data_IF_371505937633
#
_entry.id   IF_371505937633
#
_cell.length_a   1.000
_cell.length_b   1.000
_cell.length_c   1.000
_cell.angle_alpha   90.00
_cell.angle_beta   90.00
_cell.angle_gamma   90.00
#
_symmetry.space_group_name_H-M   'P 1'
#
loop_
_entity.id
_entity.type
_entity.pdbx_description
1 polymer ?
#
# COMPACT_ATOMS: atom_id res chain seq x y z
N UNK A 1 -3.41 -17.72 1.36
CA UNK A 1 -3.38 -15.91 0.87
C UNK A 1 -2.10 -15.87 1.55
N UNK A 2 -1.90 -15.64 2.36
CA UNK A 2 -0.28 -14.86 2.64
C UNK A 2 0.77 -15.61 1.91
N UNK A 3 1.06 -16.71 1.97
CA UNK A 3 2.02 -17.59 1.24
C UNK A 3 2.10 -17.68 0.12
N UNK A 4 0.74 -17.07 -1.01
CA UNK A 4 0.89 -17.28 -2.32
C UNK A 4 1.50 -16.19 -2.58
N UNK A 5 2.70 -15.96 -3.49
CA UNK A 5 3.00 -14.69 -4.43
C UNK A 5 2.39 -14.31 -4.74
N UNK A 6 1.26 -14.39 -5.59
CA UNK A 6 0.42 -13.84 -6.61
C UNK A 6 -1.00 -13.14 -5.64
N UNK A 7 -1.18 -14.32 -4.78
CA UNK A 7 -2.17 -13.99 -3.58
C UNK A 7 -3.34 -14.90 -4.52
N UNK A 8 -4.85 -15.09 -3.39
CA UNK A 8 -5.64 -16.19 -4.14
C UNK A 8 -6.67 -15.46 -4.36
N UNK A 9 -7.33 -15.67 -5.19
CA UNK A 9 -8.85 -15.35 -5.53
C UNK A 9 -10.07 -15.87 -4.95
N UNK A 10 -10.80 -14.90 -4.77
CA UNK A 10 -11.86 -15.44 -3.13
C UNK A 10 -12.73 -17.06 -4.11
N UNK A 11 -12.80 -17.21 -5.41
CA UNK A 11 -13.38 -18.00 -6.31
C UNK A 11 -12.83 -19.42 -5.90
N UNK A 12 -11.11 -19.13 -5.95
CA UNK A 12 -10.10 -19.93 -5.83
C UNK A 12 -10.06 -20.72 -4.58
N UNK A 13 -10.14 -19.80 -3.54
CA UNK A 13 -10.32 -19.72 -2.06
C UNK A 13 -11.74 -20.31 -2.16
N UNK A 14 -12.69 -20.33 -2.10
CA UNK A 14 -14.14 -21.06 -2.25
C UNK A 14 -13.56 -22.63 -2.38
N UNK A 15 -13.14 -22.80 -3.93
CA UNK A 15 -13.15 -24.03 -4.22
C UNK A 15 -11.87 -25.09 -3.59
N UNK A 16 -10.70 -24.41 -2.65
CA UNK A 16 -10.08 -25.05 -2.05
C UNK A 16 -10.51 -25.43 -0.35
N UNK A 17 -11.57 -24.39 -0.49
CA UNK A 17 -12.09 -24.49 1.12
C UNK A 17 -13.15 -25.42 1.45
N UNK A 18 -13.79 -25.76 0.30
CA UNK A 18 -15.13 -26.34 0.00
C UNK A 18 -16.23 -25.49 0.53
N UNK A 19 -16.54 -23.94 0.24
CA UNK A 19 -17.45 -23.39 0.85
C UNK A 19 -18.15 -23.00 0.13
N UNK A 20 -19.76 -23.52 0.24
CA UNK A 20 -20.45 -23.56 -0.72
C UNK A 20 -20.97 -22.20 -1.67
N UNK A 21 -21.12 -20.66 -0.42
CA UNK A 21 -21.03 -19.59 -0.95
C UNK A 21 -20.58 -18.46 -0.89
N UNK A 22 -19.88 -18.12 -2.53
CA UNK A 22 -19.47 -17.12 -2.60
C UNK A 22 -19.34 -15.96 -1.38
N UNK A 23 -20.62 -15.51 -1.26
CA UNK A 23 -21.09 -14.84 -0.19
C UNK A 23 -19.74 -14.80 1.14
N UNK A 24 -19.63 -16.08 1.62
CA UNK A 24 -18.99 -16.50 2.88
C UNK A 24 -17.19 -16.78 2.67
N UNK A 25 -17.04 -16.84 1.11
CA UNK A 25 -15.39 -16.74 1.00
C UNK A 25 -15.23 -15.37 1.05
N UNK A 26 -16.12 -14.57 0.28
CA UNK A 26 -15.56 -13.00 -0.18
C UNK A 26 -15.67 -12.54 1.36
N UNK A 27 -16.54 -13.06 2.31
CA UNK A 27 -16.34 -11.98 3.84
C UNK A 27 -14.93 -12.64 4.67
N UNK A 28 -14.75 -13.64 4.43
CA UNK A 28 -13.92 -14.37 5.19
C UNK A 28 -12.61 -13.86 4.55
N UNK A 29 -12.26 -13.84 3.45
CA UNK A 29 -11.33 -12.89 2.82
C UNK A 29 -10.96 -11.30 3.13
N UNK A 30 -12.29 -10.87 3.23
CA UNK A 30 -12.23 -9.62 3.88
C UNK A 30 -11.89 -9.37 5.36
N UNK A 31 -12.13 -10.26 6.24
CA UNK A 31 -11.86 -10.44 7.54
C UNK A 31 -10.60 -10.69 7.65
N UNK A 32 -9.76 -11.70 6.73
CA UNK A 32 -8.19 -11.79 6.93
C UNK A 32 -7.71 -10.28 6.57
N UNK A 33 -7.92 -9.78 5.02
CA UNK A 33 -7.46 -8.60 4.60
C UNK A 33 -7.77 -7.73 5.78
N UNK A 34 -8.78 -7.21 6.84
CA UNK A 34 -8.25 -6.84 8.01
C UNK A 34 -7.91 -6.53 9.06
N UNK A 35 -7.21 -8.08 9.08
CA UNK A 35 -6.24 -8.62 10.96
C UNK A 35 -4.96 -8.37 9.66
N UNK A 36 -4.70 -7.86 8.33
CA UNK A 36 -3.53 -7.60 7.46
C UNK A 36 -3.57 -6.49 7.96
N UNK A 37 -4.19 -5.55 7.59
CA UNK A 37 -4.31 -4.26 7.40
C UNK A 37 -4.05 -3.68 8.92
N UNK A 38 -4.91 -4.13 10.10
CA UNK A 38 -4.70 -3.56 11.24
C UNK A 38 -3.30 -4.17 11.81
N UNK A 39 -2.71 -5.36 11.52
CA UNK A 39 -1.24 -5.25 11.86
C UNK A 39 -0.34 -4.30 11.31
N UNK A 40 -0.30 -4.26 10.04
CA UNK A 40 0.62 -3.16 9.44
C UNK A 40 0.15 -1.74 9.78
N UNK A 41 -1.15 -1.46 10.37
CA UNK A 41 -1.62 0.03 10.75
C UNK A 41 -0.66 0.42 11.92
N UNK A 42 0.21 -0.40 12.68
CA UNK A 42 0.79 -0.36 13.65
C UNK A 42 2.82 0.06 13.37
N UNK A 43 2.58 0.08 12.07
CA UNK A 43 4.31 0.12 11.67
C UNK A 43 4.27 1.40 11.10
N UNK A 44 5.84 1.89 11.32
CA UNK A 44 6.29 3.36 9.99
C UNK A 44 7.16 3.07 9.65
N UNK A 45 7.28 4.02 8.77
CA UNK A 45 8.35 3.50 7.52
C UNK A 45 9.61 4.43 8.63
N UNK A 46 11.09 4.41 7.99
CA UNK A 46 12.02 4.67 8.39
C UNK A 46 12.94 5.52 7.63
N UNK A 47 13.56 6.13 7.83
CA UNK A 47 15.10 6.58 7.10
C UNK A 47 14.77 7.53 5.76
N UNK A 48 15.34 6.72 4.64
CA UNK A 48 15.33 7.28 3.08
C UNK A 48 13.57 6.42 2.47
N UNK A 49 12.72 7.34 1.87
CA UNK A 49 11.82 6.55 1.35
C UNK A 49 11.57 6.83 -0.14
N UNK A 50 11.45 5.93 -0.70
CA UNK A 50 10.53 6.58 -2.17
C UNK A 50 9.19 6.39 -2.10
N UNK A 51 8.61 7.52 -2.81
CA UNK A 51 7.41 7.79 -2.94
C UNK A 51 6.98 8.15 -4.19
N UNK A 52 5.73 7.59 -4.67
CA UNK A 52 5.07 8.34 -6.22
C UNK A 52 3.42 7.56 -5.82
N UNK A 53 3.08 8.27 -6.88
CA UNK A 53 1.25 8.09 -7.27
C UNK A 53 1.05 7.18 -8.57
N UNK A 54 0.19 6.56 -8.40
CA UNK A 54 -0.43 6.07 -8.95
C UNK A 54 -1.98 5.57 -9.46
N UNK A 55 -2.39 5.78 -10.31
CA UNK A 55 -4.16 5.01 -10.50
C UNK A 55 -4.62 3.89 -10.92
N UNK A 56 -5.43 3.50 -10.43
CA UNK A 56 -5.88 2.12 -10.00
C UNK A 56 -7.41 2.14 -10.48
N UNK A 57 -7.79 1.12 -11.18
CA UNK A 57 -8.76 1.16 -11.74
C UNK A 57 -9.15 0.43 -12.87
N UNK A 58 -10.18 0.22 -13.79
CA UNK A 58 -10.61 -0.12 -15.06
C UNK A 58 -9.98 0.45 -16.23
N UNK A 59 -9.79 -0.13 -17.00
CA UNK A 59 -9.22 1.05 -18.20
C UNK A 59 -10.14 1.73 -19.01
N UNK A 60 -10.58 3.25 -19.07
CA UNK A 60 -11.19 3.49 -19.66
C UNK A 60 -10.89 4.15 -21.00
N UNK A 61 -11.44 4.56 -21.80
CA UNK A 61 -11.42 4.92 -23.49
C UNK A 61 -10.64 6.09 -23.32
N UNK A 62 -10.75 6.81 -22.13
CA UNK A 62 -9.55 8.09 -22.57
C UNK A 62 -8.23 7.79 -21.23
N UNK A 63 -7.32 7.67 -21.73
CA UNK A 63 -5.99 7.37 -20.61
C UNK A 63 -5.79 9.47 -19.82
N UNK A 64 -5.53 9.44 -19.05
CA UNK A 64 -5.49 10.55 -17.99
C UNK A 64 -5.85 9.93 -16.88
N UNK A 65 -5.71 11.40 -16.51
CA UNK A 65 -6.09 11.98 -14.59
C UNK A 65 -7.59 11.96 -14.52
N UNK A 66 -8.37 12.20 -15.76
CA UNK A 66 -9.71 12.55 -16.13
C UNK A 66 -10.86 11.41 -15.76
N UNK A 67 -10.67 10.10 -15.06
CA UNK A 67 -11.73 9.10 -15.22
C UNK A 67 -11.87 9.05 -14.22
N UNK A 68 -13.08 9.09 -13.94
CA UNK A 68 -13.88 9.13 -12.82
C UNK A 68 -13.92 7.83 -11.89
N UNK A 69 -13.75 6.75 -12.36
CA UNK A 69 -13.36 5.50 -12.23
C UNK A 69 -12.67 4.89 -11.52
N UNK A 70 -10.93 5.75 -11.60
CA UNK A 70 -9.84 5.48 -11.11
C UNK A 70 -9.83 6.21 -9.92
N UNK A 71 -8.92 5.68 -9.13
CA UNK A 71 -8.14 5.95 -8.13
C UNK A 71 -7.31 6.45 -7.33
N UNK A 72 -6.67 7.60 -6.97
CA UNK A 72 -5.04 7.96 -6.59
C UNK A 72 -4.94 7.04 -5.57
N UNK A 73 -3.68 6.50 -5.70
CA UNK A 73 -2.66 5.49 -4.79
C UNK A 73 -1.27 6.33 -4.80
N UNK A 74 -1.55 6.27 -3.76
CA UNK A 74 -0.07 6.86 -3.07
C UNK A 74 0.61 5.58 -2.80
N UNK A 75 2.08 5.37 -2.93
CA UNK A 75 3.18 4.69 -2.26
C UNK A 75 4.46 4.80 -1.90
N UNK A 76 4.96 4.29 -0.97
CA UNK A 76 6.02 4.81 -0.53
C UNK A 76 6.64 3.20 0.04
N UNK A 77 8.13 3.55 0.01
CA UNK A 77 8.80 2.13 -0.46
C UNK A 77 9.88 2.34 1.11
N UNK A 78 10.43 2.29 1.97
CA UNK A 78 11.65 2.72 2.73
C UNK A 78 12.62 1.47 2.28
N UNK A 79 13.65 2.07 1.81
CA UNK A 79 14.95 2.02 1.48
C UNK A 79 16.18 1.68 2.54
N UNK A 80 17.18 0.38 2.45
CA UNK A 80 17.84 0.45 3.56
C UNK A 80 19.32 -0.29 2.39
N UNK A 81 20.36 -0.23 2.73
CA UNK A 81 21.62 -0.66 2.33
C UNK A 81 21.90 -1.83 2.85
N UNK A 82 21.73 -3.39 1.91
CA UNK A 82 22.34 -4.41 2.29
C UNK A 82 24.46 -4.52 2.98
N UNK A 83 24.51 -5.43 3.19
CA UNK A 83 26.22 -5.78 3.30
C UNK A 83 27.20 -5.54 2.51
N UNK A 84 26.45 -5.36 1.60
CA UNK A 84 27.43 -4.95 0.52
C UNK A 84 27.37 -3.45 -0.16
N UNK A 85 26.82 -2.65 0.23
CA UNK A 85 26.21 -2.12 -0.12
C UNK A 85 25.11 -1.33 -0.69
N UNK A 86 24.38 -2.34 -0.68
CA UNK A 86 23.71 -2.32 -2.22
C UNK A 86 22.10 -2.24 -2.35
N UNK A 87 21.86 -0.64 -2.33
CA UNK A 87 20.03 -0.56 -2.05
C UNK A 87 19.20 -1.38 -2.49
N UNK A 88 18.26 -1.49 -1.33
CA UNK A 88 17.12 -2.47 -1.02
C UNK A 88 15.90 -1.56 -0.63
N UNK A 89 15.21 -2.81 -1.60
CA UNK A 89 14.17 -1.84 -0.68
C UNK A 89 13.64 -3.14 0.96
N UNK A 90 12.97 -1.83 1.12
CA UNK A 90 12.26 -2.29 2.83
C UNK A 90 11.04 -2.76 2.83
N UNK A 91 10.23 -1.75 3.97
CA UNK A 91 8.84 -1.84 3.56
C UNK A 91 8.16 -1.00 2.75
N UNK A 92 6.95 -1.67 2.83
CA UNK A 92 6.07 -0.78 1.23
C UNK A 92 4.47 -0.30 2.15
N UNK A 93 4.16 0.73 2.23
CA UNK A 93 2.81 1.01 2.13
C UNK A 93 2.33 2.05 1.26
N UNK A 94 0.84 1.65 0.39
CA UNK A 94 -0.08 2.00 -0.13
C UNK A 94 -1.34 2.44 0.46
N UNK A 95 -1.81 3.51 0.25
CA UNK A 95 -3.07 4.51 0.31
C UNK A 95 -3.78 4.50 -0.65
N UNK A 96 -5.42 4.49 -0.83
CA UNK A 96 -5.99 5.19 -1.48
C UNK A 96 -6.29 6.75 -0.85
N UNK A 97 -5.82 7.66 -2.02
CA UNK A 97 -6.51 8.89 -1.33
C UNK A 97 -7.36 9.83 -2.54
N UNK A 98 -7.93 10.79 -2.24
CA UNK A 98 -8.94 11.28 -3.32
C UNK A 98 -8.35 11.94 -4.25
N UNK A 99 -7.32 13.00 -4.11
CA UNK A 99 -6.42 13.18 -5.18
C UNK A 99 -4.63 12.96 -4.91
N UNK A 100 -3.84 13.75 -5.99
CA UNK A 100 -2.76 14.03 -5.10
C UNK A 100 -2.06 14.93 -4.67
N UNK A 101 -3.18 15.78 -4.05
CA UNK A 101 -2.56 17.15 -3.44
C UNK A 101 -1.71 17.49 -2.33
N UNK A 102 -0.99 18.22 -2.11
CA UNK A 102 0.04 18.61 -1.06
C UNK A 102 -0.51 18.24 0.47
N UNK A 103 -2.03 18.44 0.67
CA UNK A 103 -3.00 17.85 1.50
C UNK A 103 -2.58 16.22 2.53
N UNK A 104 -3.23 15.23 0.86
CA UNK A 104 -3.41 14.30 0.98
C UNK A 104 -1.64 13.75 1.19
N UNK A 105 -0.86 14.39 0.62
CA UNK A 105 0.51 13.54 0.24
C UNK A 105 1.00 13.92 2.09
N UNK A 106 0.74 15.09 2.73
CA UNK A 106 0.83 15.40 4.04
C UNK A 106 0.68 14.15 4.86
N UNK A 107 -0.66 14.14 5.09
CA UNK A 107 -1.55 13.03 5.51
C UNK A 107 -0.84 11.82 5.38
N UNK A 108 -0.17 11.37 4.73
CA UNK A 108 0.22 10.09 3.80
C UNK A 108 1.41 9.71 4.52
N UNK A 109 2.32 11.14 4.71
CA UNK A 109 3.87 11.10 5.55
C UNK A 109 3.52 11.20 6.70
N UNK A 110 2.95 11.95 7.48
CA UNK A 110 2.16 11.64 8.79
C UNK A 110 2.05 10.17 9.14
N UNK A 111 1.11 9.22 8.45
CA UNK A 111 0.96 7.95 8.73
C UNK A 111 2.20 7.27 9.07
N UNK A 112 2.92 7.84 7.77
CA UNK A 112 4.34 6.76 7.93
C UNK A 112 5.07 6.86 8.78
N UNK A 113 5.28 8.00 9.02
CA UNK A 113 6.09 8.59 11.06
C UNK A 113 6.86 9.71 10.79
N UNK A 114 6.03 10.82 9.70
CA UNK A 114 6.56 11.63 9.69
C UNK A 114 5.87 12.63 10.89
N UNK A 115 6.52 13.47 11.77
CA UNK A 115 5.91 13.88 13.11
C UNK A 115 6.86 13.41 14.23
N UNK A 116 6.57 14.43 15.10
CA UNK A 116 7.39 13.77 16.46
C UNK A 116 6.88 12.84 17.13
N UNK A 117 7.98 11.54 17.13
CA UNK A 117 7.55 10.44 18.45
C UNK A 117 7.63 10.85 19.77
N UNK A 118 6.14 10.07 20.20
CA UNK A 118 6.62 9.53 21.29
C UNK A 118 7.41 9.06 22.36
N UNK A 119 8.12 10.09 22.72
CA UNK A 119 9.43 9.93 23.92
C UNK A 119 10.76 10.94 23.90
N UNK A 120 11.33 10.39 22.46
CA UNK A 120 12.53 11.15 22.29
C UNK A 120 13.02 12.23 21.07
N UNK A 121 11.26 12.98 20.83
CA UNK A 121 11.29 14.19 19.83
C UNK A 121 11.77 13.73 18.16
N UNK A 122 12.68 12.07 17.88
CA UNK A 122 12.96 12.19 16.80
C UNK A 122 12.04 11.45 15.35
N UNK A 123 12.18 12.06 14.69
CA UNK A 123 11.79 12.08 13.70
C UNK A 123 12.18 10.55 12.61
N UNK A 124 11.00 9.35 12.48
CA UNK A 124 11.40 8.02 11.77
C UNK A 124 12.26 8.36 10.44
N UNK A 125 11.08 8.82 9.53
CA UNK A 125 11.53 9.12 8.45
C UNK A 125 12.42 10.93 8.02
N UNK A 126 13.85 10.58 7.86
CA UNK A 126 14.66 11.25 7.73
C UNK A 126 14.64 11.84 5.70
N UNK A 127 14.12 11.17 4.87
CA UNK A 127 14.38 11.67 3.61
C UNK A 127 13.48 11.55 2.84
N UNK A 128 12.60 12.18 1.66
CA UNK A 128 12.04 11.34 0.68
C UNK A 128 12.80 11.86 -0.73
N UNK A 129 11.96 10.47 -2.19
CA UNK A 129 13.12 10.80 -3.15
C UNK A 129 11.95 10.09 -4.12
N UNK A 130 11.78 11.46 -4.49
CA UNK A 130 10.46 11.53 -5.67
C UNK A 130 10.86 11.87 -7.08
N UNK A 131 9.77 11.83 -7.58
CA UNK A 131 9.99 12.28 -9.61
C UNK A 131 9.90 14.11 -9.21
N UNK A 132 9.59 14.59 -8.78
CA UNK A 132 9.76 16.05 -8.24
C UNK A 132 8.52 16.94 -8.47
N UNK A 133 7.11 16.14 -8.51
CA UNK A 133 6.21 16.43 -8.08
C UNK A 133 6.16 17.99 -7.46
N UNK A 134 5.22 18.82 -7.60
CA UNK A 134 5.66 20.20 -6.51
C UNK A 134 4.76 19.94 -5.43
N UNK A 135 3.89 19.00 -5.62
CA UNK A 135 3.30 18.80 -4.14
C UNK A 135 4.02 18.09 -3.44
N UNK A 136 5.11 17.57 -3.44
CA UNK A 136 6.14 16.60 -3.12
C UNK A 136 6.89 17.96 -2.03
N UNK A 137 7.24 18.17 -2.92
CA UNK A 137 8.42 19.75 -2.65
C UNK A 137 8.13 20.43 -1.55
N UNK A 138 6.31 20.75 -1.36
CA UNK A 138 6.05 21.37 -1.08
C UNK A 138 5.69 20.72 0.52
N UNK A 139 5.69 19.79 0.75
CA UNK A 139 5.18 18.66 1.88
C UNK A 139 6.81 18.40 2.76
N UNK A 140 7.52 18.02 1.83
CA UNK A 140 9.13 17.71 2.38
C UNK A 140 9.43 18.46 3.07
N UNK A 141 9.18 20.49 2.28
CA UNK A 141 9.80 21.56 3.69
C UNK A 141 9.07 21.85 5.01
N UNK A 142 7.63 21.29 4.75
CA UNK A 142 6.59 21.57 5.53
C UNK A 142 6.72 20.80 7.20
N UNK A 143 7.69 19.62 6.56
CA UNK A 143 7.58 18.25 7.36
C UNK A 143 8.96 18.07 8.11
N UNK A 144 10.04 19.26 7.54
CA UNK A 144 11.40 18.94 7.69
C UNK A 144 11.88 17.92 6.85
N UNK A 145 12.19 17.35 6.06
CA UNK A 145 12.33 16.25 5.31
C UNK A 145 12.88 16.66 4.15
N UNK A 146 13.93 15.68 4.22
CA UNK A 146 15.22 16.21 3.12
C UNK A 146 14.69 15.21 1.59
N UNK A 147 14.31 16.28 0.56
CA UNK A 147 13.77 15.84 -0.72
C UNK A 147 15.01 15.75 -1.31
N UNK A 148 15.15 14.31 -1.69
CA UNK A 148 15.37 13.81 -2.72
C UNK A 148 14.95 14.08 -4.20
N UNK A 149 14.92 14.89 -5.23
CA UNK A 149 13.96 15.07 -6.21
C UNK A 149 14.92 14.69 -7.38
N UNK A 150 14.01 13.63 -8.46
CA UNK A 150 14.52 13.26 -9.30
C UNK A 150 14.51 13.63 -10.76
N UNK A 151 14.40 14.64 -11.07
CA UNK A 151 13.95 15.00 -12.48
C UNK A 151 14.53 14.05 -13.34
N UNK A 152 13.37 13.86 -14.04
CA UNK A 152 12.96 12.53 -15.16
C UNK A 152 12.62 13.51 -16.55
N UNK A 153 14.30 13.54 -16.83
CA UNK A 153 14.45 13.82 -18.25
C UNK A 153 13.91 13.15 -19.46
N UNK A 154 13.54 12.08 -19.20
CA UNK A 154 13.45 11.27 -20.60
C UNK A 154 12.28 9.99 -19.18
N UNK A 155 10.90 10.21 -20.08
CA UNK A 155 9.96 9.19 -19.12
C UNK A 155 10.61 7.83 -18.93
N UNK A 156 11.13 7.11 -20.07
CA UNK A 156 11.38 6.13 -20.35
C UNK A 156 13.08 5.28 -18.94
N UNK A 157 13.26 6.68 -18.38
CA UNK A 157 14.38 6.51 -17.17
C UNK A 157 13.37 5.96 -16.03
N UNK A 158 11.74 6.73 -15.82
CA UNK A 158 11.62 6.88 -14.53
C UNK A 158 11.41 5.37 -13.87
N UNK A 159 11.68 4.21 -14.05
CA UNK A 159 11.90 2.85 -13.71
C UNK A 159 13.15 2.85 -13.26
N UNK A 160 14.10 3.39 -13.51
CA UNK A 160 15.49 3.40 -13.33
C UNK A 160 16.02 4.69 -11.85
N UNK A 161 15.30 5.16 -12.53
CA UNK A 161 15.32 6.90 -11.15
C UNK A 161 14.60 6.29 -9.83
N UNK A 162 13.19 5.64 -9.71
CA UNK A 162 12.50 5.12 -8.44
C UNK A 162 12.22 4.07 -8.44
N UNK A 163 12.84 2.78 -8.82
CA UNK A 163 12.62 1.31 -9.13
C UNK A 163 12.23 0.59 -8.09
N UNK A 164 12.06 0.90 -7.08
CA UNK A 164 11.22 0.51 -5.53
C UNK A 164 9.99 0.54 -5.47
N UNK A 165 9.90 1.97 -6.04
CA UNK A 165 8.11 2.52 -5.66
C UNK A 165 7.37 1.57 -6.95
N UNK A 166 7.94 1.92 -8.07
CA UNK A 166 7.64 1.34 -9.69
C UNK A 166 7.19 -0.01 -9.37
N UNK A 167 8.19 -0.44 -9.17
CA UNK A 167 8.19 -2.26 -8.65
C UNK A 167 6.85 -2.48 -7.99
N UNK A 168 6.81 -1.81 -6.68
CA UNK A 168 5.91 -2.62 -5.99
C UNK A 168 4.50 -1.88 -6.78
N UNK A 169 4.54 -0.96 -7.36
CA UNK A 169 3.00 -0.25 -7.80
C UNK A 169 2.90 -1.28 -9.02
N UNK A 170 3.72 -1.46 -9.84
CA UNK A 170 3.09 -2.84 -10.94
C UNK A 170 3.13 -3.75 -10.76
N UNK A 171 3.64 -4.60 -9.66
CA UNK A 171 3.50 -5.42 -8.79
C UNK A 171 2.24 -5.47 -8.47
N UNK A 172 1.54 -4.65 -7.80
CA UNK A 172 0.03 -4.54 -7.19
C UNK A 172 -0.94 -4.33 -8.40
N UNK A 173 -0.42 -3.95 -9.37
CA UNK A 173 -1.66 -3.89 -10.95
C UNK A 173 -1.59 -5.05 -10.98
N UNK A 174 -0.21 -5.82 -11.38
CA UNK A 174 -0.39 -7.25 -11.64
C UNK A 174 -1.69 -8.00 -11.46
N UNK A 175 -1.68 -8.41 -10.19
CA UNK A 175 -1.66 -8.77 -8.87
C UNK A 175 -3.84 -8.36 -8.48
N UNK A 176 -3.85 -7.31 -8.93
CA UNK A 176 -5.23 -6.74 -8.93
C UNK A 176 -5.64 -7.54 -10.53
N UNK A 177 -5.26 -6.95 -11.58
CA UNK A 177 -5.53 -7.37 -12.49
C UNK A 177 -5.70 -8.90 -13.14
N UNK A 178 -4.40 -9.85 -12.38
CA UNK A 178 -4.63 -11.04 -12.87
C UNK A 178 -5.27 -11.94 -12.18
N UNK A 179 -4.80 -11.97 -10.97
CA UNK A 179 -5.70 -12.85 -9.50
C UNK A 179 -7.26 -12.10 -9.24
N UNK A 180 -7.30 -10.79 -9.14
CA UNK A 180 -8.87 -10.31 -9.07
C UNK A 180 -9.76 -10.18 -9.78
N UNK A 181 -8.94 -10.03 -11.43
CA UNK A 181 -9.62 -9.59 -12.59
C UNK A 181 -10.29 -7.84 -12.67
N UNK A 182 -10.06 -7.39 -11.65
CA UNK A 182 -10.03 -5.98 -10.98
C UNK A 182 -11.15 -6.07 -9.38
N UNK A 183 -10.68 -4.98 -8.96
CA UNK A 183 -11.38 -4.72 -7.94
C UNK A 183 -12.71 -2.87 -7.64
N UNK A 184 -13.51 -3.20 -7.32
CA UNK A 184 -14.05 -2.02 -6.88
C UNK A 184 -13.43 -0.82 -6.30
N UNK A 185 -13.70 0.34 -6.75
CA UNK A 185 -13.17 1.21 -5.54
C UNK A 185 -13.11 1.47 -4.40
N UNK A 186 -14.62 0.80 -3.71
CA UNK A 186 -14.58 0.80 -2.41
C UNK A 186 -13.53 -0.38 -1.72
N UNK A 187 -13.51 -1.26 -2.14
CA UNK A 187 -12.72 -2.37 -1.38
C UNK A 187 -11.26 -2.15 -2.17
N UNK A 188 -10.72 -1.60 -2.95
CA UNK A 188 -9.56 -1.46 -2.92
C UNK A 188 -8.27 -0.90 -2.02
N UNK A 189 -9.00 -0.17 -0.87
CA UNK A 189 -7.41 -0.20 0.10
C UNK A 189 -7.68 -1.36 0.43
N UNK A 190 -8.62 -2.32 1.18
CA UNK A 190 -8.32 -3.57 1.30
C UNK A 190 -7.61 -4.59 0.55
N UNK A 191 -7.23 -4.74 -0.80
CA UNK A 191 -6.47 -5.29 -1.70
C UNK A 191 -5.06 -4.84 -1.81
N UNK A 192 -4.97 -3.65 -1.68
CA UNK A 192 -3.68 -2.52 -1.19
C UNK A 192 -2.74 -3.12 -0.17
N UNK A 193 -4.05 -3.46 1.21
CA UNK A 193 -3.06 -4.20 2.40
C UNK A 193 -2.97 -5.32 2.36
N UNK A 194 -3.19 -6.12 1.59
CA UNK A 194 -2.98 -7.78 1.62
C UNK A 194 -1.77 -7.61 0.59
N UNK A 195 -1.55 -6.58 -0.25
CA UNK A 195 -0.53 -6.93 -1.19
C UNK A 195 1.15 -6.21 -0.12
N UNK A 196 0.76 -5.18 0.32
CA UNK A 196 1.54 -4.41 1.96
C UNK A 196 2.04 -5.46 2.40
N UNK A 197 1.32 -5.80 3.07
CA UNK A 197 1.43 -7.24 4.02
C UNK A 197 2.50 -8.23 3.24
N UNK A 198 2.28 -8.57 2.35
CA UNK A 198 3.08 -9.86 1.87
C UNK A 198 4.23 -9.30 1.84
N UNK A 199 3.83 -8.36 0.96
CA UNK A 199 5.69 -7.50 0.58
C UNK A 199 6.46 -7.61 1.64
N UNK A 200 5.82 -6.42 2.92
CA UNK A 200 6.64 -6.66 3.86
C UNK A 200 7.14 -7.81 5.20
N UNK A 201 6.49 -9.03 4.55
CA UNK A 201 6.39 -10.71 5.70
C UNK A 201 7.88 -11.10 4.41
N UNK A 202 8.24 -10.76 2.73
CA UNK A 202 8.78 -11.22 1.80
C UNK A 202 10.37 -12.09 2.80
N UNK A 203 10.23 -11.17 3.76
CA UNK A 203 11.60 -12.02 4.62
C UNK A 203 11.64 -12.88 5.21
N UNK A 204 10.54 -13.31 6.00
CA UNK A 204 9.54 -14.34 7.26
C UNK A 204 8.97 -15.11 6.18
N UNK A 205 9.02 -15.66 4.66
CA UNK A 205 8.10 -16.59 4.34
C UNK A 205 7.80 -17.80 5.45
N UNK A 206 8.77 -18.33 6.12
CA UNK A 206 8.53 -19.39 7.21
C UNK A 206 7.56 -19.10 8.26
N UNK A 207 7.40 -18.08 8.64
CA UNK A 207 6.66 -17.77 9.80
C UNK A 207 5.44 -16.71 9.32
N UNK A 208 4.76 -16.46 8.32
CA UNK A 208 4.19 -15.80 7.51
C UNK A 208 3.13 -16.43 7.74
N UNK A 209 2.50 -17.11 8.15
CA UNK A 209 1.56 -18.31 8.47
C UNK A 209 1.21 -17.48 9.97
N UNK A 210 2.26 -18.25 10.89
CA UNK A 210 2.10 -17.90 12.60
C UNK A 210 1.51 -16.54 12.53
N UNK A 211 2.32 -15.47 11.99
CA UNK A 211 2.31 -13.81 11.78
C UNK A 211 0.38 -13.54 11.69
N UNK A 212 0.32 -14.06 10.55
CA UNK A 212 -1.16 -13.67 9.78
C UNK A 212 -2.27 -13.97 11.13
N UNK A 213 -2.16 -15.39 11.37
CA UNK A 213 -3.04 -16.14 12.59
C UNK A 213 -3.01 -15.25 14.02
N UNK A 214 -1.31 -15.00 14.56
CA UNK A 214 -1.60 -13.88 15.24
C UNK A 214 -2.48 -12.59 14.95
N UNK A 215 -2.69 -12.27 13.84
CA UNK A 215 -3.03 -10.95 13.61
C UNK A 215 -4.80 -11.50 13.48
N UNK A 216 -5.12 -12.26 12.74
CA UNK A 216 -6.21 -12.79 12.95
C UNK A 216 -6.88 -12.64 14.41
N UNK A 217 -6.37 -13.10 15.02
CA UNK A 217 -7.14 -13.39 16.49
C UNK A 217 -6.59 -12.20 17.66
N UNK A 218 -6.05 -10.95 17.11
CA UNK A 218 -5.63 -10.11 17.41
C UNK A 218 -6.58 -8.80 17.17
N UNK A 219 -7.38 -8.92 16.18
CA UNK A 219 -8.23 -8.26 15.23
C UNK A 219 -9.61 -8.23 15.65
N UNK A 220 -9.74 -7.20 15.86
CA UNK A 220 -11.83 -6.97 15.76
C UNK A 220 -12.03 -7.51 14.34
N UNK A 221 -13.30 -8.17 14.74
CA UNK A 221 -13.80 -8.83 13.42
C UNK A 221 -15.20 -7.83 12.72
N UNK A 222 -15.37 -8.27 11.67
CA UNK A 222 -16.29 -7.10 11.22
C UNK A 222 -17.32 -8.36 10.17
N UNK A 223 -18.59 -7.39 10.46
CA UNK A 223 -19.39 -7.98 10.18
C UNK A 223 -19.40 -7.87 8.60
N UNK A 224 -20.61 -8.39 8.02
CA UNK A 224 -20.81 -8.39 6.35
C UNK A 224 -21.37 -7.01 6.17
N UNK A 225 -22.47 -6.41 6.95
CA UNK A 225 -23.04 -4.75 6.60
C UNK A 225 -21.91 -4.04 6.91
N UNK A 226 -21.35 -4.13 7.89
CA UNK A 226 -19.56 -3.49 7.83
C UNK A 226 -19.16 -2.96 6.65
N UNK A 227 -18.88 -4.37 6.30
CA UNK A 227 -18.34 -3.88 4.96
C UNK A 227 -18.85 -3.40 3.91
N UNK A 228 -20.26 -3.53 3.44
CA UNK A 228 -21.09 -3.62 2.16
C UNK A 228 -21.71 -2.12 3.03
N UNK A 229 -21.79 -2.09 4.14
CA UNK A 229 -22.22 -0.41 4.28
C UNK A 229 -21.70 1.02 4.63
N UNK A 230 -20.14 0.69 4.80
CA UNK A 230 -18.96 1.60 5.29
C UNK A 230 -18.72 2.72 3.77
N UNK A 231 -19.36 3.66 3.75
CA UNK A 231 -18.95 4.37 3.06
C UNK A 231 -17.50 5.05 3.63
N UNK A 232 -16.77 5.34 2.97
CA UNK A 232 -15.08 5.41 3.24
C UNK A 232 -14.72 6.19 4.34
N UNK A 233 -15.00 6.85 5.30
CA UNK A 233 -14.93 7.78 6.25
C UNK A 233 -14.32 6.88 7.82
N UNK A 234 -14.21 5.47 7.75
CA UNK A 234 -13.40 4.95 9.13
C UNK A 234 -12.54 4.23 9.11
N UNK A 235 -11.97 4.73 7.91
CA UNK A 235 -10.32 4.00 8.03
C UNK A 235 -9.48 4.86 7.84
N UNK A 236 -9.48 5.80 8.19
CA UNK A 236 -8.81 7.39 7.97
C UNK A 236 -8.26 7.87 9.30
N UNK A 237 -9.14 7.31 10.36
CA UNK A 237 -8.27 7.47 11.66
C UNK A 237 -7.14 6.10 12.40
#
# INVERSE_FOLDING_TARGET
MAMDKVGVSISEMQRLLGIKQYRTAWLMAHKVRKAMADRDSRYRLAGLIEMDDSFFGPRGKKPGRGSERKRVVLCAVSLYRDREGKERAGFAYMRVVEDGSAESAGDFLERLGCGPTTGEGRQLLEAIRTDGWRSYGKVARDKDLKHCKVILRDPKAAGRLLPWVHRVISNAKAVIRGTHRGVSSKHLQSYLSEICYRFNRRFWEKEIFDRLVLACVSTQTITYKGLVGHETSELAS
#
